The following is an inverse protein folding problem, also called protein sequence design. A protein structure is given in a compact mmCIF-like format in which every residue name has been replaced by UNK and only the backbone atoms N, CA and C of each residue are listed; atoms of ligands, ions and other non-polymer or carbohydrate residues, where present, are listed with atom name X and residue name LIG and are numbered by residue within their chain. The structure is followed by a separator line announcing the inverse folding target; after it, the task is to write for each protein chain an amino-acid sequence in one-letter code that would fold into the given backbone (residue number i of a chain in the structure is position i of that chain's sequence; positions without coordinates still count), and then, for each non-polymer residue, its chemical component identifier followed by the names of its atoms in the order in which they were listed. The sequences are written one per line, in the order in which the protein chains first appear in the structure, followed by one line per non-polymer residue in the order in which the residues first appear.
data_IF_503601911749
#
_entry.id   IF_503601911749
#
_cell.length_a   1.000
_cell.length_b   1.000
_cell.length_c   1.000
_cell.angle_alpha   90.00
_cell.angle_beta   90.00
_cell.angle_gamma   90.00
#
_symmetry.space_group_name_H-M   'P 1'
#
loop_
_entity.id
_entity.type
_entity.pdbx_description
1 polymer ?
#
# COMPACT_ATOMS: atom_id res chain seq x y z
N UNK A 1 -3.64 -24.27 11.44
CA UNK A 1 -4.20 -23.03 11.57
C UNK A 1 -3.59 -21.92 10.83
N UNK A 2 -5.01 -21.22 10.63
CA UNK A 2 -4.93 -19.77 9.33
C UNK A 2 -3.33 -19.35 10.08
N UNK A 3 -1.97 -18.81 8.44
CA UNK A 3 -1.17 -18.06 9.59
C UNK A 3 -1.31 -16.83 9.27
N UNK A 4 -2.61 -16.39 9.37
CA UNK A 4 -3.50 -15.12 9.41
C UNK A 4 -4.69 -14.76 10.30
N UNK A 5 -4.37 -14.21 11.21
CA UNK A 5 -6.01 -13.93 11.80
C UNK A 5 -7.51 -13.10 11.72
N UNK A 6 -6.59 -11.93 10.83
CA UNK A 6 -7.78 -11.45 9.99
C UNK A 6 -7.81 -11.54 8.45
N UNK A 7 -8.94 -11.54 7.82
CA UNK A 7 -9.17 -11.50 6.17
C UNK A 7 -8.28 -10.11 5.72
N UNK A 8 -8.52 -8.76 6.41
CA UNK A 8 -7.81 -7.91 5.69
C UNK A 8 -6.62 -7.26 5.77
N UNK A 9 -5.90 -7.84 7.00
CA UNK A 9 -4.44 -8.54 7.20
C UNK A 9 -4.06 -9.06 6.02
N UNK A 10 -4.90 -10.22 5.44
CA UNK A 10 -4.39 -10.79 4.56
C UNK A 10 -4.35 -9.94 3.43
N UNK A 11 -4.88 -9.25 2.96
CA UNK A 11 -5.71 -8.87 1.75
C UNK A 11 -4.78 -7.63 1.66
N UNK A 12 -4.80 -6.89 2.79
CA UNK A 12 -3.62 -5.64 2.70
C UNK A 12 -2.55 -5.93 2.05
N UNK A 13 -1.97 -6.94 2.80
CA UNK A 13 -0.66 -7.74 2.91
C UNK A 13 -0.25 -8.26 1.54
N UNK A 14 -0.91 -8.80 0.57
CA UNK A 14 -1.01 -8.95 -0.47
C UNK A 14 -1.30 -7.45 -1.77
N UNK A 15 -1.78 -6.90 -1.25
CA UNK A 15 -2.23 -5.66 -2.22
C UNK A 15 -0.57 -4.84 -1.91
N UNK A 16 0.06 -4.51 -0.78
CA UNK A 16 1.18 -4.13 -0.33
C UNK A 16 2.31 -5.14 -1.32
N UNK A 17 2.31 -6.61 -1.43
CA UNK A 17 3.33 -7.35 -2.35
C UNK A 17 3.39 -6.53 -3.17
N UNK A 18 2.17 -6.72 -3.80
CA UNK A 18 1.97 -6.21 -5.06
C UNK A 18 2.54 -5.03 -6.10
N UNK A 19 1.93 -3.64 -4.80
CA UNK A 19 2.32 -2.59 -5.00
C UNK A 19 3.80 -2.82 -5.18
N UNK A 20 4.50 -3.11 -4.16
CA UNK A 20 5.86 -3.10 -3.98
C UNK A 20 6.60 -3.56 -4.84
N UNK A 21 6.41 -4.51 -5.87
CA UNK A 21 6.61 -5.46 -7.15
C UNK A 21 6.71 -4.30 -7.98
N UNK A 22 5.90 -3.79 -8.36
CA UNK A 22 5.23 -2.81 -9.38
C UNK A 22 6.22 -1.83 -9.26
N UNK A 23 6.66 -1.32 -7.91
CA UNK A 23 7.33 0.02 -8.06
C UNK A 23 8.74 -0.49 -7.83
N UNK A 24 9.21 -1.73 -7.65
CA UNK A 24 10.54 -2.11 -7.87
C UNK A 24 11.32 -2.48 -9.30
N UNK A 25 9.49 -2.25 -10.69
CA UNK A 25 10.00 -2.76 -11.68
C UNK A 25 11.08 -1.63 -12.40
N UNK A 26 11.29 -2.09 -13.30
CA UNK A 26 12.27 -1.13 -14.17
C UNK A 26 11.97 -1.54 -15.74
N UNK A 27 11.84 -0.16 -16.40
CA UNK A 27 11.34 -0.07 -18.26
C UNK A 27 11.45 -1.38 -19.18
N UNK A 28 12.24 -2.68 -18.59
CA UNK A 28 12.44 -3.69 -19.38
C UNK A 28 11.67 -4.93 -18.62
N UNK A 29 10.78 -4.81 -17.46
CA UNK A 29 10.18 -5.64 -16.53
C UNK A 29 8.88 -5.01 -16.75
N UNK A 30 8.64 -3.88 -16.84
CA UNK A 30 7.40 -2.95 -16.62
C UNK A 30 7.27 -1.73 -17.52
N UNK A 31 6.44 -1.53 -18.56
CA UNK A 31 6.12 -0.27 -18.90
C UNK A 31 5.61 0.99 -18.12
N UNK A 32 6.63 2.04 -17.73
CA UNK A 32 6.47 2.88 -16.61
C UNK A 32 5.19 3.11 -16.86
N UNK A 33 4.13 3.63 -17.88
CA UNK A 33 2.80 3.96 -18.05
C UNK A 33 2.05 2.92 -17.75
N UNK A 34 2.33 1.96 -17.81
CA UNK A 34 1.41 0.89 -17.17
C UNK A 34 1.43 0.90 -15.52
N UNK A 35 3.05 0.87 -15.25
CA UNK A 35 3.19 0.67 -13.76
C UNK A 35 2.21 1.96 -12.78
N UNK A 36 2.50 3.26 -13.75
CA UNK A 36 1.76 4.32 -12.90
C UNK A 36 0.17 4.14 -12.57
N UNK A 37 -0.70 3.37 -14.03
CA UNK A 37 -1.84 3.44 -14.34
C UNK A 37 -2.57 2.45 -12.56
N UNK A 38 -1.71 1.48 -12.90
CA UNK A 38 -1.83 0.11 -11.50
C UNK A 38 -1.88 1.10 -10.67
N UNK A 39 -0.79 1.96 -10.25
CA UNK A 39 -0.63 2.88 -8.75
C UNK A 39 -1.72 3.57 -8.97
N UNK A 40 -2.24 4.93 -9.64
CA UNK A 40 -3.11 5.58 -9.66
C UNK A 40 -4.45 4.59 -9.53
N UNK A 41 -4.89 3.62 -10.16
CA UNK A 41 -6.78 2.71 -10.25
C UNK A 41 -6.25 2.34 -8.44
N UNK A 42 -5.10 2.15 -7.78
CA UNK A 42 -5.39 1.78 -6.33
C UNK A 42 -5.27 2.88 -5.92
N UNK A 43 -5.22 4.10 -6.10
CA UNK A 43 -5.08 5.48 -5.37
C UNK A 43 -7.04 6.07 -5.48
N UNK A 44 -6.98 5.99 -6.45
CA UNK A 44 -8.58 6.22 -6.78
C UNK A 44 -9.38 5.20 -6.41
N UNK A 45 -8.84 3.90 -5.83
CA UNK A 45 -10.36 3.14 -5.29
C UNK A 45 -9.89 3.50 -3.79
N UNK A 46 -8.93 3.46 -2.69
CA UNK A 46 -8.83 3.63 -1.70
C UNK A 46 -8.80 5.59 -1.09
N UNK A 47 -9.05 6.04 -1.43
CA UNK A 47 -9.81 7.59 -1.78
C UNK A 47 -11.57 7.42 -1.81
N UNK A 48 -11.72 6.40 -2.30
CA UNK A 48 -13.37 6.30 -2.20
C UNK A 48 -13.84 5.63 -0.47
N UNK A 49 -12.79 5.06 -0.23
CA UNK A 49 -13.22 4.36 1.45
C UNK A 49 -14.26 5.23 2.16
N UNK A 50 -14.74 5.27 2.89
CA UNK A 50 -15.28 5.77 3.99
C UNK A 50 -14.24 6.14 5.22
N UNK A 51 -14.79 7.48 5.75
CA UNK A 51 -13.39 7.45 6.91
C UNK A 51 -12.84 6.25 7.95
N UNK A 52 -13.95 5.57 8.30
CA UNK A 52 -13.75 4.50 9.20
C UNK A 52 -12.64 3.34 8.67
N UNK A 53 -12.92 3.26 7.35
CA UNK A 53 -12.33 1.91 6.53
C UNK A 53 -10.70 2.38 6.21
N UNK A 54 -10.89 3.74 6.13
CA UNK A 54 -9.70 4.77 5.67
C UNK A 54 -8.71 4.61 7.00
N UNK A 55 -9.18 5.09 8.20
CA UNK A 55 -8.48 4.89 9.18
C UNK A 55 -7.80 3.17 9.41
N UNK A 56 -9.02 2.12 9.39
CA UNK A 56 -8.65 1.14 9.33
C UNK A 56 -7.32 0.71 8.73
N UNK A 57 -7.49 1.14 7.51
CA UNK A 57 -6.28 0.68 6.43
C UNK A 57 -4.76 1.21 7.02
N UNK A 58 -4.95 2.79 7.22
CA UNK A 58 -3.73 3.60 7.62
C UNK A 58 -3.15 3.05 8.89
N UNK A 59 -4.27 2.74 10.21
CA UNK A 59 -3.48 1.85 11.42
C UNK A 59 -3.19 0.36 10.64
N UNK A 60 -3.64 -0.27 9.81
CA UNK A 60 -3.02 -1.46 9.42
C UNK A 60 -1.08 -1.18 8.52
N UNK A 61 -1.52 -0.75 7.83
CA UNK A 61 -0.65 -0.53 7.22
C UNK A 61 0.94 -0.25 8.07
N UNK A 62 0.47 0.85 9.27
CA UNK A 62 1.31 1.19 10.44
C UNK A 62 1.87 -0.28 10.74
N UNK A 63 1.12 -0.81 11.21
CA UNK A 63 1.13 -2.31 11.74
C UNK A 63 2.13 -3.26 11.40
N UNK A 64 1.52 -3.24 10.26
CA UNK A 64 3.00 -3.93 8.84
C UNK A 64 3.95 -3.20 8.77
N UNK A 65 4.41 -1.85 9.20
CA UNK A 65 5.76 -1.28 9.19
C UNK A 65 6.38 -1.47 10.25
N UNK A 66 5.61 -1.46 11.50
CA UNK A 66 6.63 -1.71 12.51
C UNK A 66 6.78 -2.91 12.77
N UNK A 67 6.35 -4.38 11.54
CA UNK A 67 6.77 -5.78 11.80
C UNK A 67 7.92 -5.43 10.69
N UNK A 68 8.15 -5.04 9.96
CA UNK A 68 8.64 -5.10 8.80
C UNK A 68 10.28 -4.82 8.99
N UNK A 69 10.90 -5.87 8.15
CA UNK A 69 12.97 -6.01 8.88
C UNK A 69 13.08 -5.28 7.63
N UNK A 70 12.83 -4.71 6.22
CA UNK A 70 13.09 -4.46 5.35
C UNK A 70 13.21 -2.44 5.40
N UNK A 71 14.12 -1.86 5.54
CA UNK A 71 13.92 -0.74 5.66
C UNK A 71 13.45 -0.20 4.20
N UNK A 72 14.00 -0.81 3.36
CA UNK A 72 13.15 -0.15 2.27
C UNK A 72 11.60 -0.22 1.99
N UNK A 73 11.23 -1.27 2.27
CA UNK A 73 9.33 -1.93 2.32
C UNK A 73 9.39 -0.96 3.59
N UNK A 74 9.92 -0.73 4.59
CA UNK A 74 9.25 0.05 5.91
C UNK A 74 8.71 1.43 4.99
N UNK A 75 9.91 2.19 4.62
CA UNK A 75 9.64 3.39 4.08
C UNK A 75 8.29 3.35 3.21
N UNK A 76 8.43 2.13 2.35
CA UNK A 76 6.78 2.12 1.06
C UNK A 76 5.83 2.24 1.97
N UNK A 77 5.75 0.99 3.35
CA UNK A 77 4.41 0.87 4.00
C UNK A 77 4.17 2.52 4.65
N UNK A 78 5.17 3.24 5.07
CA UNK A 78 5.22 4.22 6.35
C UNK A 78 4.49 5.67 4.71
N UNK A 79 5.55 5.58 3.72
CA UNK A 79 4.80 6.71 2.62
C UNK A 79 3.63 6.41 2.12
N UNK A 80 2.62 5.13 1.92
CA UNK A 80 1.79 4.61 1.57
C UNK A 80 0.63 5.46 1.51
N UNK A 81 0.28 5.38 2.86
CA UNK A 81 -0.92 6.44 3.03
C UNK A 81 -0.42 8.19 2.55
N UNK A 82 0.35 8.71 2.18
CA UNK A 82 0.40 9.92 1.73
C UNK A 82 0.55 9.37 0.00
N UNK A 83 1.41 8.76 -0.32
CA UNK A 83 1.48 8.84 -1.78
C UNK A 83 0.12 7.94 -2.39
N UNK A 84 -0.76 7.45 -2.04
CA UNK A 84 -2.16 7.11 -2.45
C UNK A 84 -3.12 8.01 -1.83
N UNK A 85 -3.32 9.23 -1.30
CA UNK A 85 -3.97 10.14 -0.96
C UNK A 85 -4.86 10.08 0.08
N UNK A 86 -4.57 9.31 0.89
CA UNK A 86 -5.03 8.36 2.49
C UNK A 86 -4.97 9.79 3.18
N UNK A 87 -4.02 10.58 3.25
CA UNK A 87 -4.11 11.44 4.45
C UNK A 87 -3.58 12.78 3.51
N UNK A 88 -4.32 13.80 4.00
CA UNK A 88 -3.65 15.23 3.68
C UNK A 88 -2.04 15.72 3.42
N UNK A 89 -1.50 16.03 2.38
CA UNK A 89 -0.09 16.57 2.68
C UNK A 89 -0.34 17.97 3.62
N UNK A 90 0.20 18.06 4.59
CA UNK A 90 0.44 18.83 5.61
C UNK A 90 1.43 20.08 4.67
N UNK A 91 0.47 20.69 3.79
CA UNK A 91 1.33 21.93 3.53
C UNK A 91 1.57 23.02 3.98
#
# INVERSE_FOLDING_TARGET
MSAYSSLTRALAQALVDVLWFVEGCDDDQMNQDEAVKVLEGVAHLVTQLSSDQRTELIELLHSMAEEEPDPSRREFLEGFPAGFGLVEEDS
#
